data_IF_047128155957
#
_entry.id   IF_047128155957
#
_cell.length_a   1.000
_cell.length_b   1.000
_cell.length_c   1.000
_cell.angle_alpha   90.00
_cell.angle_beta   90.00
_cell.angle_gamma   90.00
#
_symmetry.space_group_name_H-M   'P 1'
#
loop_
_entity.id
_entity.type
_entity.pdbx_description
1 polymer ?
#
# COMPACT_ATOMS: atom_id res chain seq x y z
N UNK A 1 -4.22 3.20 12.38
CA UNK A 1 -3.48 3.74 11.96
C UNK A 1 -3.64 5.48 12.32
N UNK A 2 -4.73 6.33 12.44
CA UNK A 2 -4.49 8.13 12.96
C UNK A 2 -4.09 7.95 14.26
N UNK A 3 -3.96 7.33 15.06
CA UNK A 3 -4.58 7.28 16.18
C UNK A 3 -3.12 8.46 17.02
N UNK A 4 -1.34 8.32 16.16
CA UNK A 4 -1.01 9.01 16.84
C UNK A 4 -0.37 9.94 15.45
N UNK A 5 -1.22 10.14 14.49
CA UNK A 5 -0.91 11.36 13.38
C UNK A 5 -1.79 12.52 13.48
N UNK A 6 -1.62 13.69 13.08
CA UNK A 6 -3.11 15.01 13.16
C UNK A 6 -4.12 14.73 12.91
N UNK A 7 -4.65 13.59 11.79
CA UNK A 7 -5.92 13.51 11.72
C UNK A 7 -6.28 12.24 13.15
N UNK A 8 -5.97 12.19 14.27
CA UNK A 8 -6.43 11.84 15.05
C UNK A 8 -8.53 11.79 15.53
N UNK A 9 -8.03 13.13 15.34
CA UNK A 9 -10.19 13.16 15.42
C UNK A 9 -10.79 12.81 14.63
N UNK A 10 -10.39 12.39 13.32
CA UNK A 10 -10.78 11.30 12.36
C UNK A 10 -10.57 9.95 12.59
N UNK A 11 -10.24 9.45 13.57
CA UNK A 11 -10.03 7.77 13.87
C UNK A 11 -11.21 6.84 13.35
N UNK A 12 -12.48 7.92 13.53
CA UNK A 12 -13.50 6.61 13.06
C UNK A 12 -13.68 6.74 11.25
N UNK A 13 -12.86 7.28 10.36
CA UNK A 13 -12.47 7.66 9.05
C UNK A 13 -10.83 6.91 8.54
N UNK A 14 -10.60 6.22 10.07
CA UNK A 14 -9.19 5.32 9.79
C UNK A 14 -9.41 4.29 8.93
N UNK A 15 -8.34 3.59 7.71
CA UNK A 15 -8.25 2.63 7.25
C UNK A 15 -8.49 1.01 8.36
N UNK A 16 -8.71 0.32 8.20
CA UNK A 16 -8.91 -0.83 8.91
C UNK A 16 -8.37 -2.44 8.90
N UNK A 17 -7.13 -2.35 9.45
CA UNK A 17 -5.69 -2.95 8.79
C UNK A 17 -6.57 -4.19 9.79
N UNK A 18 -6.60 -5.63 9.14
CA UNK A 18 -7.26 -7.01 9.81
C UNK A 18 -5.85 -7.88 9.21
N UNK A 19 -4.95 -8.69 10.50
CA UNK A 19 -4.46 -9.76 9.98
C UNK A 19 -5.12 -10.93 10.29
N UNK A 20 -4.55 -11.79 8.75
CA UNK A 20 -5.81 -12.99 8.58
C UNK A 20 -4.07 -14.54 8.88
N UNK A 21 -4.52 -15.30 9.38
CA UNK A 21 -3.92 -16.40 9.63
C UNK A 21 -3.33 -16.76 8.81
N UNK A 22 -1.72 -16.97 8.34
CA UNK A 22 -0.75 -17.82 7.58
C UNK A 22 -1.21 -19.06 7.53
N UNK A 23 -1.57 -19.63 7.03
CA UNK A 23 -1.94 -21.15 5.97
C UNK A 23 -3.34 -21.73 6.39
N UNK A 24 -4.13 -20.68 6.78
CA UNK A 24 -6.32 -20.78 6.52
C UNK A 24 -6.33 -20.92 5.55
N UNK A 25 -7.11 -21.84 5.02
CA UNK A 25 -7.92 -21.32 3.48
C UNK A 25 -8.59 -20.70 3.72
N UNK A 26 -9.34 -19.42 3.23
CA UNK A 26 -10.28 -18.29 3.32
C UNK A 26 -10.93 -18.18 2.32
N UNK A 27 -11.94 -19.39 1.48
CA UNK A 27 -12.61 -19.36 0.59
C UNK A 27 -13.57 -18.23 0.27
N UNK A 28 -14.24 -17.99 1.58
CA UNK A 28 -15.18 -16.87 1.41
C UNK A 28 -14.24 -15.39 1.24
N UNK A 29 -13.15 -15.16 1.81
CA UNK A 29 -12.45 -13.81 1.70
C UNK A 29 -12.18 -14.02 0.38
N UNK A 30 -11.31 -14.41 -0.21
CA UNK A 30 -10.90 -13.70 -1.38
C UNK A 30 -12.14 -13.41 -2.62
N UNK A 31 -13.49 -14.27 -2.31
CA UNK A 31 -14.73 -13.93 -3.17
C UNK A 31 -15.15 -12.71 -2.36
N UNK A 32 -15.16 -12.46 -1.66
CA UNK A 32 -15.49 -11.04 -0.59
C UNK A 32 -14.60 -10.17 -1.13
N UNK A 33 -13.51 -9.95 -0.95
CA UNK A 33 -12.65 -8.97 -1.64
C UNK A 33 -12.99 -8.61 -3.05
N UNK A 34 -12.92 -9.80 -3.82
CA UNK A 34 -13.29 -9.39 -5.36
C UNK A 34 -14.90 -9.40 -5.47
N UNK A 35 -15.73 -9.00 -4.67
CA UNK A 35 -16.81 -8.35 -4.61
C UNK A 35 -16.85 -6.56 -3.83
N UNK A 36 -15.88 -6.26 -3.14
CA UNK A 36 -15.76 -5.24 -2.19
C UNK A 36 -14.98 -4.20 -3.44
N UNK A 37 -13.87 -4.90 -4.38
CA UNK A 37 -13.04 -4.78 -5.57
C UNK A 37 -13.51 -4.02 -6.61
N UNK A 38 -15.18 -4.66 -6.81
CA UNK A 38 -16.27 -4.24 -7.82
C UNK A 38 -16.90 -3.15 -7.47
N UNK A 39 -17.02 -2.52 -6.08
CA UNK A 39 -17.54 -1.10 -5.46
C UNK A 39 -16.42 -0.21 -5.70
N UNK A 40 -17.53 0.92 -5.82
CA UNK A 40 -16.81 2.31 -5.15
C UNK A 40 -15.90 2.42 -4.38
N UNK A 41 -15.78 1.58 -3.39
CA UNK A 41 -14.74 1.58 -2.25
C UNK A 41 -13.35 0.51 -2.41
N UNK A 42 -13.63 -0.36 -3.23
CA UNK A 42 -12.33 -0.93 -3.78
C UNK A 42 -11.89 -1.92 -2.08
N UNK A 43 -10.30 -2.82 -2.62
CA UNK A 43 -10.13 -2.92 -1.13
C UNK A 43 -8.75 -3.42 -1.73
N UNK A 44 -7.93 -3.65 -0.38
CA UNK A 44 -6.52 -4.24 -0.88
C UNK A 44 -6.10 -5.03 0.32
N UNK A 45 -5.07 -5.78 -0.17
CA UNK A 45 -4.42 -6.91 0.24
C UNK A 45 -2.83 -7.12 0.64
N UNK A 46 -2.00 -6.80 1.74
CA UNK A 46 -0.44 -7.49 1.80
C UNK A 46 -0.33 -8.53 2.25
N UNK A 47 0.55 -8.91 1.98
CA UNK A 47 1.87 -9.63 2.50
C UNK A 47 2.68 -9.43 2.71
N UNK A 48 3.18 -9.55 3.79
CA UNK A 48 4.30 -9.13 4.39
C UNK A 48 5.27 -10.36 4.78
N UNK A 49 6.70 -10.10 5.33
CA UNK A 49 7.65 -10.64 5.83
C UNK A 49 7.88 -10.08 7.25
N UNK A 50 7.14 -9.09 8.05
CA UNK A 50 7.36 -8.74 9.47
C UNK A 50 5.78 -9.48 10.01
N UNK A 51 6.09 -9.39 11.18
CA UNK A 51 4.72 -9.28 12.16
C UNK A 51 3.96 -8.17 11.85
N UNK A 52 2.87 -8.35 12.31
CA UNK A 52 1.80 -7.41 11.86
C UNK A 52 1.89 -5.68 12.75
N UNK A 53 2.45 -5.74 14.12
CA UNK A 53 2.98 -4.41 14.76
C UNK A 53 4.36 -4.05 14.27
N UNK A 54 5.26 -4.63 13.24
CA UNK A 54 6.08 -3.48 12.50
C UNK A 54 5.58 -3.83 11.20
N UNK A 55 4.56 -4.09 10.85
CA UNK A 55 4.18 -3.51 9.59
C UNK A 55 3.39 -2.64 9.51
N UNK A 56 2.43 -2.20 10.60
CA UNK A 56 1.96 -1.07 11.20
C UNK A 56 2.36 -0.14 11.24
N UNK A 57 3.48 -0.31 12.18
CA UNK A 57 4.08 0.75 12.17
C UNK A 57 5.00 1.36 10.72
N UNK A 58 5.26 0.71 10.05
CA UNK A 58 6.00 1.34 8.78
C UNK A 58 4.41 1.88 8.18
N UNK A 59 3.74 1.25 7.75
CA UNK A 59 2.07 1.99 7.45
C UNK A 59 1.93 3.20 7.74
N UNK A 60 2.21 3.24 9.56
CA UNK A 60 1.61 4.72 9.89
C UNK A 60 2.73 5.49 9.45
N UNK A 61 4.06 5.40 9.59
CA UNK A 61 5.56 6.02 8.68
C UNK A 61 4.76 6.76 7.76
N UNK A 62 4.57 5.94 6.82
CA UNK A 62 4.11 5.88 5.35
C UNK A 62 3.04 6.99 4.83
N UNK A 63 2.11 7.29 6.15
CA UNK A 63 1.19 8.18 6.02
C UNK A 63 1.21 10.18 5.50
N UNK A 64 2.87 10.47 6.02
CA UNK A 64 2.65 11.74 5.23
C UNK A 64 3.67 11.47 4.24
N UNK A 65 3.26 12.72 3.26
CA UNK A 65 3.98 13.02 1.69
C UNK A 65 4.37 14.52 2.14
N UNK A 66 5.59 14.88 2.17
CA UNK A 66 6.17 16.31 1.76
C UNK A 66 5.92 16.55 0.37
N UNK A 67 4.88 17.83 0.57
CA UNK A 67 4.87 18.84 -1.10
C UNK A 67 6.26 19.45 -1.23
N UNK A 68 5.93 19.83 -2.73
CA UNK A 68 7.00 21.03 -3.01
C UNK A 68 7.46 22.11 -2.58
N UNK A 69 6.26 22.50 -1.29
CA UNK A 69 6.66 23.83 -0.66
C UNK A 69 7.11 23.49 1.32
N UNK A 70 7.27 22.39 1.30
CA UNK A 70 7.86 21.60 2.84
C UNK A 70 6.49 21.22 3.54
N UNK A 71 5.44 21.65 3.21
CA UNK A 71 4.14 21.20 3.74
C UNK A 71 3.64 19.71 4.30
N UNK A 72 3.39 19.17 4.69
CA UNK A 72 2.99 18.17 4.81
C UNK A 72 1.67 17.63 4.61
N UNK A 73 1.15 16.29 3.58
CA UNK A 73 -0.23 15.67 3.56
C UNK A 73 -0.25 14.60 3.63
N UNK A 74 -1.59 13.88 4.08
CA UNK A 74 -1.99 12.85 3.93
C UNK A 74 -2.14 12.20 2.57
N UNK A 75 -1.28 11.11 2.61
CA UNK A 75 -0.52 10.03 1.92
C UNK A 75 -1.88 8.61 1.65
N UNK A 76 -3.13 8.71 1.13
CA UNK A 76 -3.83 7.51 1.22
C UNK A 76 -3.83 6.60 0.50
N UNK A 77 -2.58 5.86 0.70
CA UNK A 77 -2.26 4.71 0.08
C UNK A 77 -3.19 3.81 0.28
N UNK A 78 -3.36 3.75 1.37
CA UNK A 78 -4.60 2.67 1.82
C UNK A 78 -6.47 2.51 0.92
N UNK A 79 -6.47 4.11 -0.13
CA UNK A 79 -7.96 4.28 -0.29
C UNK A 79 -7.60 3.72 -2.45
N UNK A 80 -8.08 1.99 -2.81
CA UNK A 80 -7.90 1.60 -3.73
C UNK A 80 -7.53 2.59 -5.05
N UNK A 81 -8.96 3.63 -4.79
CA UNK A 81 -8.83 4.35 -6.29
C UNK A 81 -7.45 5.51 -6.41
N UNK A 82 -7.04 6.06 -5.10
CA UNK A 82 -5.71 6.79 -5.51
C UNK A 82 -4.64 5.97 -5.71
N UNK A 83 -4.46 4.70 -5.78
CA UNK A 83 -3.45 3.72 -6.35
C UNK A 83 -2.95 4.18 -7.26
N UNK A 84 -3.63 3.72 -8.28
CA UNK A 84 -3.39 3.98 -9.83
C UNK A 84 -2.34 5.44 -9.88
N UNK A 85 -3.26 6.52 -9.34
CA UNK A 85 -2.68 7.87 -9.26
C UNK A 85 -1.03 7.96 -8.52
N UNK A 86 -0.77 7.06 -7.45
CA UNK A 86 0.39 6.94 -6.71
C UNK A 86 1.39 6.07 -7.68
N UNK A 87 0.70 5.30 -7.86
CA UNK A 87 1.88 4.48 -9.03
C UNK A 87 2.14 5.08 -10.44
N UNK A 88 1.62 6.21 -11.07
CA UNK A 88 1.71 6.58 -12.03
C UNK A 88 2.55 7.85 -11.43
N UNK A 89 2.61 8.51 -10.50
CA UNK A 89 3.49 9.61 -9.84
C UNK A 89 4.99 9.35 -9.20
N UNK A 90 4.92 8.16 -8.10
CA UNK A 90 6.24 7.57 -7.29
C UNK A 90 7.11 7.30 -8.37
N UNK A 91 8.26 7.51 -8.04
CA UNK A 91 9.57 6.80 -8.55
C UNK A 91 9.76 5.47 -8.36
N UNK A 92 10.06 4.38 -8.86
CA UNK A 92 10.33 3.30 -8.52
C UNK A 92 11.34 2.94 -7.01
N UNK A 93 12.00 3.36 -6.85
CA UNK A 93 12.65 4.12 -5.40
C UNK A 93 11.50 4.43 -4.38
N UNK A 94 10.72 5.21 -4.66
CA UNK A 94 9.54 5.72 -4.18
C UNK A 94 8.76 4.82 -3.39
N UNK A 95 8.45 3.85 -4.33
CA UNK A 95 7.76 2.72 -4.60
C UNK A 95 8.33 1.82 -3.38
N UNK A 96 9.37 1.40 -3.79
CA UNK A 96 10.18 0.65 -3.10
C UNK A 96 10.37 0.78 -1.38
N UNK A 97 10.47 2.23 -1.09
CA UNK A 97 10.18 2.88 -0.07
C UNK A 97 8.66 2.75 1.04
N UNK A 98 7.61 2.65 -0.17
CA UNK A 98 6.76 2.70 0.40
C UNK A 98 6.32 0.94 0.72
N UNK A 99 7.07 0.60 0.12
CA UNK A 99 6.89 -1.10 0.28
C UNK A 99 7.22 -1.59 1.34
N UNK A 100 8.89 -1.45 1.78
CA UNK A 100 9.49 -1.32 2.90
C UNK A 100 9.68 -3.10 2.83
N UNK A 101 8.47 -3.31 4.38
CA UNK A 101 8.72 -4.85 4.87
C UNK A 101 7.67 -6.10 4.02
N UNK A 102 6.81 -4.91 2.74
CA UNK A 102 5.78 -5.58 2.03
C UNK A 102 6.26 -6.53 0.94
N UNK A 103 6.01 -7.83 1.20
CA UNK A 103 6.58 -8.29 0.11
C UNK A 103 5.13 -8.45 -1.10
N UNK A 104 4.24 -8.50 -1.58
CA UNK A 104 2.95 -8.29 -2.30
C UNK A 104 2.05 -7.28 -1.86
N UNK A 105 1.76 -5.88 -2.60
CA UNK A 105 0.72 -4.90 -2.33
C UNK A 105 -0.18 -5.54 -3.83
N UNK A 106 -1.44 -6.08 -3.06
CA UNK A 106 -2.70 -6.24 -4.32
C UNK A 106 -3.68 -5.15 -3.91
N UNK A 107 -4.32 -4.50 -5.07
CA UNK A 107 -5.17 -3.75 -5.03
C UNK A 107 -6.49 -3.88 -5.84
N UNK A 108 -7.44 -4.10 -5.55
CA UNK A 108 -8.55 -4.15 -6.08
C UNK A 108 -9.75 -2.99 -6.15
N UNK A 109 -9.91 -2.62 -7.26
CA UNK A 109 -10.64 -1.45 -7.61
C UNK A 109 -11.26 -1.07 -9.06
N UNK A 110 -13.17 -1.21 -9.25
CA UNK A 110 -13.60 -0.88 -10.36
C UNK A 110 -13.48 -2.14 -10.89
N UNK A 111 -13.90 -3.60 -10.50
CA UNK A 111 -13.26 -4.36 -11.00
C UNK A 111 -12.30 -5.01 -11.62
N UNK A 112 -11.23 -4.52 -11.75
CA UNK A 112 -9.51 -4.24 -11.75
C UNK A 112 -8.33 -5.02 -10.92
N UNK A 113 -7.52 -5.78 -11.04
CA UNK A 113 -6.83 -6.11 -9.90
C UNK A 113 -5.04 -5.72 -10.26
N UNK A 114 -4.44 -5.39 -9.24
CA UNK A 114 -3.22 -4.69 -9.34
C UNK A 114 -2.98 -5.48 -8.49
N UNK A 115 -0.86 -5.98 -8.71
CA UNK A 115 -0.44 -5.94 -7.94
C UNK A 115 0.78 -5.58 -7.91
N UNK A 116 1.73 -5.05 -7.09
CA UNK A 116 2.44 -4.65 -7.00
C UNK A 116 3.79 -5.00 -6.37
N UNK A 117 4.81 -5.70 -6.87
CA UNK A 117 5.35 -6.93 -6.05
C UNK A 117 6.85 -6.28 -5.90
N UNK A 118 7.62 -6.87 -4.64
CA UNK A 118 8.60 -5.65 -4.30
C UNK A 118 9.90 -6.62 -4.88
N UNK A 119 10.33 -7.46 -5.39
CA UNK A 119 11.21 -8.00 -6.00
C UNK A 119 11.34 -7.55 -7.47
N UNK A 120 10.09 -7.45 -7.79
CA UNK A 120 9.90 -7.27 -9.30
C UNK A 120 10.02 -5.79 -9.92
N UNK A 121 9.98 -5.16 -8.90
CA UNK A 121 10.22 -3.66 -8.35
C UNK A 121 11.79 -3.70 -8.21
N UNK A 122 12.18 -4.31 -7.41
CA UNK A 122 13.82 -4.15 -7.48
C UNK A 122 14.78 -4.11 -8.23
N UNK A 123 13.97 -5.27 -9.15
CA UNK A 123 14.83 -5.84 -10.18
C UNK A 123 14.85 -4.68 -11.49
N UNK A 124 13.87 -4.06 -11.39
CA UNK A 124 13.49 -2.70 -12.16
C UNK A 124 14.61 -1.32 -11.81
N UNK A 125 14.42 -1.60 -10.62
CA UNK A 125 15.73 -0.25 -10.11
C UNK A 125 17.00 -0.67 -10.46
N UNK A 126 17.57 -2.12 -10.30
CA UNK A 126 18.80 -1.99 -10.51
C UNK A 126 19.10 -1.98 -11.98
N UNK A 127 18.29 -2.64 -12.84
CA UNK A 127 18.20 -2.32 -14.18
C UNK A 127 18.11 -0.47 -14.23
N UNK A 128 17.30 0.23 -14.00
CA UNK A 128 17.44 1.49 -14.32
C UNK A 128 19.19 2.06 -14.05
N UNK A 129 19.52 1.68 -12.75
CA UNK A 129 20.27 2.08 -11.79
C UNK A 129 21.81 1.34 -13.16
N UNK A 130 21.66 0.81 -13.25
CA UNK A 130 22.76 0.29 -13.95
C UNK A 130 22.66 0.63 -15.65
N UNK A 131 21.81 1.30 -16.61
CA UNK A 131 21.33 2.29 -17.31
C UNK A 131 21.47 3.63 -17.09
N UNK A 132 21.88 3.99 -16.03
CA UNK A 132 22.37 5.01 -15.61
C UNK A 132 23.82 5.62 -15.21
N UNK A 133 24.37 4.32 -15.20
CA UNK A 133 25.90 4.25 -15.19
C UNK A 133 26.83 4.43 -16.47
N UNK A 134 25.62 4.07 -17.51
CA UNK A 134 26.75 3.66 -19.13
C UNK A 134 26.68 4.78 -19.65
#
# INVERSE_FOLDING_TARGET
>A
MFEHQPEAEHVAASPWLIELPIGAVHPGLDTWLAQLGRTAAGATRLASEVPFDELFTHLEQQLDVELPDGSLALMRFYDARAWLRYMEVLTLAQQLELLGPILEWQVMALGQHWTLSRDEARKLQEAADAAADT
#
